data_IF_593663833618
#
_entry.id   IF_593663833618
#
_cell.length_a   1.000
_cell.length_b   1.000
_cell.length_c   1.000
_cell.angle_alpha   90.00
_cell.angle_beta   90.00
_cell.angle_gamma   90.00
#
_symmetry.space_group_name_H-M   'P 1'
#
loop_
_entity.id
_entity.type
_entity.pdbx_description
1 polymer ?
#
# COMPACT_ATOMS: atom_id res chain seq x y z
N UNK A 1 14.84 31.63 -38.87
CA UNK A 1 13.24 30.47 -38.93
C UNK A 1 13.49 30.01 -37.14
N UNK A 2 12.60 30.68 -36.48
CA UNK A 2 12.22 30.52 -34.94
C UNK A 2 11.59 28.94 -35.30
N UNK A 3 12.07 28.15 -34.39
CA UNK A 3 11.95 26.70 -33.77
C UNK A 3 10.07 26.96 -33.33
N UNK A 4 9.79 25.82 -34.45
CA UNK A 4 8.25 25.01 -33.65
C UNK A 4 8.58 24.86 -32.51
N UNK A 5 7.30 25.10 -31.49
CA UNK A 5 7.17 23.99 -30.25
C UNK A 5 7.49 24.22 -29.05
N UNK A 6 7.90 25.44 -28.42
CA UNK A 6 8.32 26.05 -27.11
C UNK A 6 7.62 25.43 -26.23
N UNK A 7 7.73 23.99 -25.46
CA UNK A 7 7.03 23.38 -24.32
C UNK A 7 6.88 24.11 -23.54
N UNK A 8 5.66 25.25 -23.64
CA UNK A 8 5.10 25.71 -21.90
C UNK A 8 5.82 25.58 -20.63
N UNK A 9 6.41 25.75 -20.28
CA UNK A 9 7.19 25.22 -18.66
C UNK A 9 6.17 25.13 -17.78
N UNK A 10 6.43 24.54 -16.53
CA UNK A 10 5.64 24.11 -15.44
C UNK A 10 4.60 25.15 -15.14
N UNK A 11 3.42 24.66 -14.82
CA UNK A 11 2.67 25.54 -14.04
C UNK A 11 3.04 26.72 -13.67
N UNK A 12 2.57 27.96 -13.06
CA UNK A 12 2.90 28.57 -11.90
C UNK A 12 1.48 27.84 -10.77
N UNK A 13 1.77 28.79 -9.32
CA UNK A 13 0.72 28.43 -8.84
C UNK A 13 -0.11 29.06 -9.07
N UNK A 14 -0.27 30.47 -9.57
CA UNK A 14 -1.92 31.28 -9.83
C UNK A 14 -2.45 30.56 -10.96
N UNK A 15 -1.62 29.75 -11.85
CA UNK A 15 -1.46 29.39 -13.03
C UNK A 15 -2.68 27.90 -12.79
N UNK A 16 -2.08 27.26 -11.51
CA UNK A 16 -3.15 26.08 -11.11
C UNK A 16 -4.41 26.76 -10.51
N UNK A 17 -4.44 27.65 -9.41
CA UNK A 17 -5.01 28.26 -8.49
C UNK A 17 -6.40 28.76 -9.69
N UNK A 18 -6.32 29.71 -10.42
CA UNK A 18 -6.85 30.42 -12.16
C UNK A 18 -7.74 28.96 -12.51
N UNK A 19 -7.41 27.51 -12.68
CA UNK A 19 -7.60 26.24 -13.46
C UNK A 19 -8.79 25.64 -12.53
N UNK A 20 -8.18 26.12 -10.91
CA UNK A 20 -9.25 25.18 -9.79
C UNK A 20 -10.19 26.12 -9.50
N UNK A 21 -10.32 27.18 -10.05
CA UNK A 21 -11.85 28.26 -9.77
C UNK A 21 -11.83 28.14 -11.19
N UNK A 22 -11.75 27.93 -12.47
CA UNK A 22 -12.45 27.62 -13.88
C UNK A 22 -13.50 26.61 -13.52
N UNK A 23 -12.93 25.79 -12.85
CA UNK A 23 -13.62 24.45 -13.02
C UNK A 23 -14.63 23.97 -11.93
N UNK A 24 -14.45 25.00 -11.05
CA UNK A 24 -15.06 25.30 -9.81
C UNK A 24 -16.40 25.62 -10.42
N UNK A 25 -16.45 26.30 -11.33
CA UNK A 25 -17.62 27.37 -11.60
C UNK A 25 -18.70 26.05 -12.91
N UNK A 26 -18.06 24.81 -13.28
CA UNK A 26 -18.60 24.05 -13.88
C UNK A 26 -19.22 22.91 -13.58
N UNK A 27 -18.42 22.51 -12.11
CA UNK A 27 -18.17 21.25 -10.74
C UNK A 27 -19.82 20.98 -10.18
N UNK A 28 -20.94 19.97 -10.57
CA UNK A 28 -21.88 19.53 -9.74
C UNK A 28 -21.39 19.80 -8.23
N UNK A 29 -22.49 20.28 -7.37
CA UNK A 29 -22.54 20.13 -5.98
C UNK A 29 -22.07 18.70 -5.54
N UNK A 30 -22.75 17.51 -5.75
CA UNK A 30 -22.05 15.86 -5.79
C UNK A 30 -21.22 15.78 -5.87
N UNK A 31 -20.07 16.73 -6.93
CA UNK A 31 -18.74 15.61 -7.00
C UNK A 31 -17.44 17.31 -6.59
N UNK A 32 -18.42 18.28 -6.15
CA UNK A 32 -17.43 19.40 -5.57
C UNK A 32 -16.58 19.18 -4.44
N UNK A 33 -17.21 17.89 -3.39
CA UNK A 33 -16.13 17.90 -2.34
C UNK A 33 -14.73 17.09 -2.47
N UNK A 34 -15.18 16.33 -3.50
CA UNK A 34 -14.13 14.88 -3.58
C UNK A 34 -13.41 15.72 -4.42
N UNK A 35 -13.87 17.12 -5.69
CA UNK A 35 -12.96 17.74 -6.81
C UNK A 35 -11.54 18.93 -5.60
N UNK A 36 -12.85 19.19 -4.57
CA UNK A 36 -11.45 20.30 -3.99
C UNK A 36 -10.84 19.34 -3.12
N UNK A 37 -10.68 18.48 -2.20
CA UNK A 37 -9.72 17.12 -2.22
C UNK A 37 -8.76 17.16 -3.41
N UNK A 38 -9.25 16.44 -4.23
CA UNK A 38 -7.82 16.67 -5.38
C UNK A 38 -7.19 17.41 -5.80
N UNK A 39 -7.80 18.81 -6.47
CA UNK A 39 -7.40 19.95 -6.51
C UNK A 39 -6.63 20.55 -5.78
N UNK A 40 -6.69 20.58 -4.32
CA UNK A 40 -6.16 20.68 -3.11
C UNK A 40 -5.33 19.83 -3.18
N UNK A 41 -5.10 18.51 -3.14
CA UNK A 41 -3.81 18.12 -3.07
C UNK A 41 -2.95 18.57 -4.14
N UNK A 42 -3.45 18.44 -5.31
CA UNK A 42 -2.49 19.31 -6.31
C UNK A 42 -1.78 20.34 -6.45
N UNK A 43 -2.36 21.02 -5.66
CA UNK A 43 -1.87 22.50 -5.39
C UNK A 43 -1.05 22.49 -3.94
N UNK A 44 -1.30 21.78 -3.05
CA UNK A 44 -0.42 21.67 -2.17
C UNK A 44 0.87 21.07 -2.47
N UNK A 45 1.05 19.97 -3.11
CA UNK A 45 1.72 18.98 -3.94
C UNK A 45 2.45 19.98 -4.77
N UNK A 46 2.23 20.71 -5.71
CA UNK A 46 3.12 21.55 -6.71
C UNK A 46 3.75 23.20 -5.39
N UNK A 47 2.89 23.56 -4.15
CA UNK A 47 3.79 24.24 -3.66
C UNK A 47 4.89 23.91 -2.86
N UNK A 48 4.54 22.25 -2.60
CA UNK A 48 5.86 21.49 -2.09
C UNK A 48 6.94 21.35 -2.46
N UNK A 49 6.59 20.72 -4.14
CA UNK A 49 7.60 21.11 -5.09
C UNK A 49 7.52 19.32 -5.38
N UNK A 50 6.96 18.66 -4.60
CA UNK A 50 6.80 17.19 -5.22
C UNK A 50 5.63 16.33 -4.34
N UNK A 51 5.14 15.18 -4.45
CA UNK A 51 4.11 14.65 -4.31
C UNK A 51 4.79 13.27 -4.19
N UNK A 52 4.60 12.56 -3.04
CA UNK A 52 5.03 10.78 -2.78
C UNK A 52 4.50 9.95 -3.99
N UNK A 53 5.39 9.28 -4.77
CA UNK A 53 5.15 8.18 -6.01
C UNK A 53 3.67 7.65 -5.68
N UNK A 54 3.59 7.16 -4.56
CA UNK A 54 2.50 6.13 -4.49
C UNK A 54 1.38 6.81 -4.59
N UNK A 55 0.98 7.62 -4.46
CA UNK A 55 0.23 9.03 -4.02
C UNK A 55 -0.25 9.90 -5.38
N UNK A 56 0.69 9.69 -6.13
CA UNK A 56 1.13 10.07 -7.22
C UNK A 56 0.11 10.01 -8.55
N UNK A 57 0.45 8.41 -8.45
CA UNK A 57 -0.81 7.76 -9.89
C UNK A 57 -1.93 7.64 -8.81
N UNK A 58 -2.22 7.47 -8.03
CA UNK A 58 -4.08 7.70 -7.13
C UNK A 58 -4.64 9.05 -7.62
N UNK A 59 -3.70 10.03 -7.52
CA UNK A 59 -3.94 11.96 -7.62
C UNK A 59 -3.78 12.01 -9.42
N UNK A 60 -3.53 11.40 -9.77
CA UNK A 60 -3.69 11.34 -11.57
C UNK A 60 -4.80 10.44 -12.04
N UNK A 61 -4.69 9.35 -11.52
CA UNK A 61 -6.15 8.36 -11.86
C UNK A 61 -7.30 9.09 -11.83
N UNK A 62 -7.55 9.45 -10.11
CA UNK A 62 -8.28 9.98 -9.54
C UNK A 62 -9.36 11.50 -10.35
N UNK A 63 -7.78 12.28 -10.49
CA UNK A 63 -8.43 13.57 -11.05
C UNK A 63 -8.27 13.52 -12.82
N UNK A 64 -8.31 12.82 -12.85
CA UNK A 64 -8.61 12.07 -14.65
C UNK A 64 -10.11 11.77 -14.59
N UNK A 65 -10.52 11.00 -13.71
CA UNK A 65 -11.87 10.52 -13.45
C UNK A 65 -12.78 11.38 -13.35
N UNK A 66 -12.23 12.46 -12.35
CA UNK A 66 -13.37 13.22 -11.90
C UNK A 66 -13.38 14.56 -12.89
N UNK A 67 -12.40 14.53 -13.37
CA UNK A 67 -11.90 16.00 -14.87
C UNK A 67 -13.30 15.46 -15.95
N UNK A 68 -12.92 14.33 -16.33
CA UNK A 68 -14.14 13.72 -17.19
C UNK A 68 -15.66 13.87 -16.47
N UNK A 69 -15.87 13.18 -15.48
CA UNK A 69 -17.20 13.08 -14.75
C UNK A 69 -17.92 14.80 -14.63
N UNK A 70 -17.29 15.34 -14.57
CA UNK A 70 -17.07 16.86 -13.51
C UNK A 70 -17.65 17.51 -16.06
N UNK A 71 -16.77 17.06 -16.89
CA UNK A 71 -17.55 17.21 -18.48
C UNK A 71 -18.53 17.15 -18.88
N UNK A 72 -19.38 15.86 -18.05
CA UNK A 72 -20.30 15.33 -18.63
C UNK A 72 -21.08 15.59 -17.50
N UNK A 73 -21.44 15.81 -16.21
CA UNK A 73 -22.78 16.03 -15.56
C UNK A 73 -22.75 17.65 -15.43
N UNK A 74 -21.12 18.21 -15.17
CA UNK A 74 -21.44 19.58 -15.69
C UNK A 74 -21.37 20.50 -16.70
N UNK A 75 -21.12 19.74 -17.48
CA UNK A 75 -21.10 20.55 -18.87
C UNK A 75 -22.11 19.90 -19.91
N UNK A 76 -21.93 18.97 -20.16
CA UNK A 76 -22.55 18.36 -21.05
C UNK A 76 -24.26 18.21 -20.74
N UNK A 77 -24.64 17.73 -19.48
CA UNK A 77 -25.91 17.44 -19.31
C UNK A 77 -27.13 18.58 -19.36
N UNK A 78 -26.40 19.70 -18.38
CA UNK A 78 -27.03 21.26 -18.22
C UNK A 78 -27.07 21.53 -20.02
N UNK A 79 -26.73 21.36 -20.63
CA UNK A 79 -26.57 22.00 -22.02
C UNK A 79 -27.65 20.98 -22.94
N UNK A 80 -27.59 19.41 -22.76
CA UNK A 80 -28.80 18.57 -23.53
C UNK A 80 -30.20 18.89 -22.76
N UNK A 81 -30.21 19.42 -21.47
CA UNK A 81 -31.38 20.06 -21.02
C UNK A 81 -32.08 20.82 -21.95
N UNK A 82 -31.96 21.73 -22.66
CA UNK A 82 -32.27 22.86 -23.43
C UNK A 82 -33.52 22.61 -24.44
N UNK A 83 -34.73 23.53 -24.08
CA UNK A 83 -35.81 23.18 -24.82
C UNK A 83 -35.71 23.01 -26.12
N UNK A 84 -34.77 23.76 -26.58
CA UNK A 84 -34.70 23.80 -28.39
C UNK A 84 -34.14 22.69 -28.96
N UNK A 85 -34.94 21.96 -29.88
CA UNK A 85 -34.73 20.24 -30.44
C UNK A 85 -33.36 20.80 -31.19
N UNK A 86 -32.99 21.39 -31.98
CA UNK A 86 -31.81 21.47 -32.79
C UNK A 86 -30.32 21.68 -31.51
N UNK A 87 -30.40 22.49 -31.08
CA UNK A 87 -29.57 22.39 -30.17
C UNK A 87 -29.51 21.77 -28.94
N UNK A 88 -30.41 20.69 -28.32
CA UNK A 88 -30.20 19.73 -27.69
C UNK A 88 -29.77 18.48 -28.73
N UNK A 89 -30.13 18.50 -30.01
CA UNK A 89 -29.14 17.17 -31.05
C UNK A 89 -27.74 17.53 -31.26
N UNK A 90 -27.80 19.06 -31.27
CA UNK A 90 -26.12 19.76 -31.41
C UNK A 90 -25.29 18.97 -29.75
N UNK A 91 -25.96 19.41 -29.13
CA UNK A 91 -24.91 19.17 -27.64
C UNK A 91 -25.21 18.01 -27.22
N UNK A 92 -25.92 16.62 -27.65
CA UNK A 92 -25.77 15.31 -27.24
C UNK A 92 -25.14 14.80 -28.30
N UNK A 93 -24.45 15.44 -29.19
CA UNK A 93 -23.48 14.85 -30.31
C UNK A 93 -21.97 15.69 -30.03
N UNK A 94 -22.09 16.76 -28.70
CA UNK A 94 -20.68 17.36 -28.31
C UNK A 94 -19.64 15.86 -27.87
N UNK A 95 -18.33 15.94 -28.14
CA UNK A 95 -17.47 15.04 -27.97
C UNK A 95 -17.15 14.99 -26.90
N UNK A 96 -16.79 13.10 -26.38
CA UNK A 96 -16.67 12.39 -24.94
C UNK A 96 -15.36 13.39 -24.70
N UNK A 97 -14.98 13.32 -23.62
CA UNK A 97 -13.41 14.05 -23.16
C UNK A 97 -13.26 12.37 -22.58
N UNK A 98 -12.10 11.91 -23.42
CA UNK A 98 -11.78 10.59 -22.86
C UNK A 98 -10.13 10.55 -22.46
N UNK A 99 -9.63 12.14 -22.32
CA UNK A 99 -7.98 11.86 -21.69
C UNK A 99 -8.11 13.35 -21.48
N UNK A 100 -7.97 13.79 -20.15
CA UNK A 100 -7.97 15.34 -19.89
C UNK A 100 -6.71 15.83 -20.42
N UNK A 101 -6.11 14.91 -20.72
CA UNK A 101 -4.67 15.42 -20.96
C UNK A 101 -4.40 15.89 -22.67
N UNK A 102 -5.38 15.73 -23.62
CA UNK A 102 -5.52 16.00 -25.05
C UNK A 102 -7.11 16.69 -25.17
N UNK A 103 -7.24 17.48 -24.85
CA UNK A 103 -8.17 18.53 -25.01
C UNK A 103 -8.67 19.23 -26.09
N UNK A 104 -7.85 18.96 -27.33
CA UNK A 104 -7.83 19.66 -28.40
C UNK A 104 -8.80 19.77 -29.50
N UNK A 105 -8.96 18.75 -29.38
CA UNK A 105 -10.12 17.95 -30.51
C UNK A 105 -11.63 18.64 -29.84
N UNK A 106 -12.05 18.36 -28.42
CA UNK A 106 -12.84 18.65 -28.07
C UNK A 106 -13.07 20.17 -27.73
N UNK A 107 -12.30 21.18 -27.23
CA UNK A 107 -12.33 22.47 -27.52
C UNK A 107 -12.59 23.27 -28.91
N UNK A 108 -11.82 22.36 -29.56
CA UNK A 108 -12.24 23.26 -31.18
C UNK A 108 -13.61 22.69 -31.86
N UNK A 109 -14.44 21.44 -31.03
CA UNK A 109 -15.37 21.49 -31.06
C UNK A 109 -16.89 22.42 -30.34
N UNK A 110 -15.87 22.65 -29.29
CA UNK A 110 -17.47 23.19 -28.58
C UNK A 110 -17.28 24.93 -28.63
N UNK A 111 -15.99 25.25 -29.66
CA UNK A 111 -15.57 26.54 -30.19
C UNK A 111 -16.73 26.39 -31.20
N UNK A 112 -16.08 25.66 -32.41
CA UNK A 112 -17.44 25.81 -33.11
C UNK A 112 -18.65 25.68 -32.76
N UNK A 113 -19.41 24.98 -31.96
CA UNK A 113 -20.80 24.84 -31.76
C UNK A 113 -20.89 26.70 -30.92
N UNK A 114 -19.90 26.76 -29.81
CA UNK A 114 -20.59 28.08 -29.37
C UNK A 114 -20.38 29.56 -30.39
N UNK A 115 -19.80 29.49 -31.88
CA UNK A 115 -19.85 30.47 -32.63
C UNK A 115 -21.22 29.88 -33.26
N UNK A 116 -21.84 28.89 -33.43
CA UNK A 116 -23.07 29.35 -33.75
C UNK A 116 -24.48 29.27 -33.36
N UNK A 117 -24.33 29.18 -31.64
CA UNK A 117 -25.21 29.77 -30.91
C UNK A 117 -25.30 31.07 -30.63
N UNK A 118 -26.62 31.86 -30.62
CA UNK A 118 -26.44 33.08 -30.87
C UNK A 118 -26.28 33.89 -29.55
N UNK A 119 -25.69 35.20 -29.41
CA UNK A 119 -24.62 35.87 -28.47
C UNK A 119 -25.92 36.28 -27.36
N UNK A 120 -25.66 36.28 -26.07
CA UNK A 120 -26.86 36.43 -24.90
C UNK A 120 -27.59 35.43 -24.35
N UNK A 121 -27.44 33.94 -24.98
CA UNK A 121 -27.99 33.25 -24.30
C UNK A 121 -27.55 32.12 -22.91
N UNK A 122 -28.43 31.08 -22.14
CA UNK A 122 -28.19 30.66 -21.13
C UNK A 122 -27.17 29.85 -21.71
N UNK A 123 -27.73 29.20 -22.88
CA UNK A 123 -26.52 28.15 -23.30
C UNK A 123 -24.97 28.54 -24.07
N UNK A 124 -24.60 30.49 -24.48
CA UNK A 124 -23.90 30.66 -24.48
C UNK A 124 -22.76 31.17 -23.39
N UNK A 125 -23.52 31.32 -22.48
CA UNK A 125 -22.85 31.26 -20.82
C UNK A 125 -22.09 30.23 -20.65
N UNK A 126 -22.76 28.99 -20.48
CA UNK A 126 -22.42 27.56 -20.32
C UNK A 126 -21.95 27.46 -21.40
N UNK A 127 -21.65 27.38 -22.40
CA UNK A 127 -20.44 27.49 -23.38
C UNK A 127 -19.37 28.20 -23.20
N UNK A 128 -19.55 28.79 -22.87
CA UNK A 128 -18.15 29.87 -22.42
C UNK A 128 -17.49 29.31 -21.30
N UNK A 129 -18.60 28.76 -20.48
CA UNK A 129 -17.70 28.06 -18.87
C UNK A 129 -17.22 26.89 -19.40
N UNK A 130 -17.46 26.08 -20.85
CA UNK A 130 -16.87 25.01 -21.01
C UNK A 130 -16.11 25.02 -21.38
N UNK A 131 -15.81 26.02 -22.28
CA UNK A 131 -14.23 26.71 -23.11
C UNK A 131 -13.32 27.02 -22.16
N UNK A 132 -13.89 27.69 -20.86
CA UNK A 132 -12.87 27.99 -19.61
C UNK A 132 -12.43 26.95 -18.67
N UNK A 133 -13.37 25.43 -19.17
CA UNK A 133 -13.24 24.52 -18.33
C UNK A 133 -12.06 23.47 -18.62
N UNK A 134 -12.01 23.60 -19.99
CA UNK A 134 -11.13 23.08 -21.15
C UNK A 134 -10.23 23.96 -21.29
N UNK A 135 -10.22 25.29 -21.19
CA UNK A 135 -8.58 25.92 -21.24
C UNK A 135 -7.97 25.18 -19.90
N UNK A 136 -8.34 25.23 -18.68
CA UNK A 136 -8.24 24.78 -17.71
C UNK A 136 -7.45 23.45 -17.13
N UNK A 137 -7.95 22.58 -17.85
CA UNK A 137 -7.55 21.23 -17.42
C UNK A 137 -6.22 20.43 -17.94
N UNK A 138 -5.33 21.28 -19.28
CA UNK A 138 -4.55 21.17 -19.99
C UNK A 138 -2.88 21.55 -18.49
N UNK A 139 -3.89 22.74 -17.55
CA UNK A 139 -3.16 23.36 -17.13
C UNK A 139 -2.90 22.94 -15.61
N UNK A 140 -3.64 21.67 -15.18
CA UNK A 140 -3.98 21.00 -14.43
C UNK A 140 -3.18 19.38 -14.44
N UNK A 141 -3.16 19.13 -15.42
CA UNK A 141 -2.22 17.76 -16.40
C UNK A 141 -1.08 18.51 -16.79
N UNK A 142 -0.28 19.40 -17.11
CA UNK A 142 1.11 19.86 -17.08
C UNK A 142 1.37 19.89 -15.60
N UNK A 143 0.48 20.03 -14.49
CA UNK A 143 0.78 20.45 -12.86
C UNK A 143 1.04 18.83 -12.77
N UNK A 144 0.00 18.09 -12.66
CA UNK A 144 0.54 17.01 -12.77
C UNK A 144 1.68 16.23 -13.19
N UNK A 145 1.84 16.89 -14.57
CA UNK A 145 2.90 15.45 -15.21
C UNK A 145 4.10 16.77 -15.28
N UNK A 146 4.61 17.95 -14.35
CA UNK A 146 5.40 18.46 -13.85
C UNK A 146 5.83 17.86 -12.38
N UNK A 147 4.72 17.07 -11.80
CA UNK A 147 4.85 16.95 -10.41
C UNK A 147 5.71 15.81 -10.88
N UNK A 148 5.16 14.88 -12.08
CA UNK A 148 5.56 13.84 -11.90
C UNK A 148 7.31 13.94 -12.55
N UNK A 149 7.31 14.63 -12.91
CA UNK A 149 8.63 14.99 -14.00
C UNK A 149 10.17 15.47 -12.19
N UNK A 150 9.28 16.33 -11.49
CA UNK A 150 10.06 15.97 -10.59
C UNK A 150 10.21 15.38 -9.32
N UNK A 151 9.35 14.42 -9.36
CA UNK A 151 9.20 13.13 -8.25
C UNK A 151 10.01 12.62 -8.74
N UNK A 152 10.39 11.79 -10.26
CA UNK A 152 10.95 11.13 -11.29
C UNK A 152 12.44 11.68 -11.23
N UNK A 153 12.71 12.98 -11.57
CA UNK A 153 14.07 13.68 -11.74
C UNK A 153 15.09 13.91 -10.37
N UNK A 154 13.88 13.97 -8.64
CA UNK A 154 15.18 13.65 -7.58
C UNK A 154 15.37 12.15 -7.14
N UNK A 155 16.08 11.33 -8.24
CA UNK A 155 16.70 10.21 -8.27
C UNK A 155 17.98 10.76 -7.47
N UNK A 156 18.59 10.43 -6.58
CA UNK A 156 19.44 10.77 -5.87
C UNK A 156 19.84 12.43 -5.32
N UNK A 157 19.27 12.91 -4.11
CA UNK A 157 19.70 13.80 -3.48
C UNK A 157 18.74 14.53 -3.00
N UNK A 158 18.52 14.67 -1.54
CA UNK A 158 17.33 15.95 -0.61
C UNK A 158 15.88 15.06 -0.91
N UNK A 159 15.84 14.54 0.08
CA UNK A 159 14.23 14.93 0.71
C UNK A 159 13.91 15.45 2.09
N UNK A 160 13.25 16.18 1.31
CA UNK A 160 12.63 17.02 2.36
C UNK A 160 10.96 16.95 2.62
N UNK A 161 10.46 17.02 3.62
CA UNK A 161 9.33 17.14 4.40
C UNK A 161 7.94 17.23 3.75
N UNK A 162 7.13 16.44 3.46
CA UNK A 162 5.88 16.41 3.88
C UNK A 162 5.12 14.89 4.27
N UNK A 163 5.21 14.42 5.42
CA UNK A 163 4.26 13.24 6.05
C UNK A 163 5.39 11.94 5.78
N UNK A 164 6.33 11.62 6.66
CA UNK A 164 7.34 10.59 6.94
C UNK A 164 7.48 9.69 5.83
N UNK A 165 8.71 9.42 5.98
CA UNK A 165 9.82 8.56 5.08
C UNK A 165 9.31 6.89 5.55
N UNK A 166 8.25 6.70 6.88
CA UNK A 166 8.14 5.42 7.65
C UNK A 166 7.20 4.39 6.78
N UNK A 167 6.44 5.67 5.94
CA UNK A 167 5.73 5.07 4.62
C UNK A 167 5.94 3.81 3.50
N UNK A 168 7.26 4.25 3.09
CA UNK A 168 7.74 3.36 2.13
C UNK A 168 8.24 2.18 2.59
N UNK A 169 8.90 1.59 3.34
CA UNK A 169 9.15 0.16 3.80
C UNK A 169 8.34 -0.43 3.94
N UNK A 170 7.42 0.54 5.09
CA UNK A 170 5.97 -0.17 5.61
C UNK A 170 4.95 -0.50 4.65
N UNK A 171 4.55 0.26 3.49
CA UNK A 171 3.85 0.30 2.17
C UNK A 171 4.58 -1.09 1.31
N UNK A 172 5.85 -0.75 1.13
CA UNK A 172 6.39 -1.80 0.30
C UNK A 172 6.18 -3.31 1.04
N UNK A 173 6.40 -3.24 2.47
CA UNK A 173 6.41 -4.55 3.06
C UNK A 173 4.75 -4.92 2.87
N UNK A 174 3.63 -4.43 3.12
CA UNK A 174 2.13 -4.45 3.24
C UNK A 174 1.84 -4.66 1.99
N UNK A 175 2.91 -3.95 0.84
CA UNK A 175 2.31 -4.45 -0.71
C UNK A 175 2.63 -5.97 -1.22
N UNK A 176 3.82 -6.33 -0.51
CA UNK A 176 4.48 -7.39 -0.67
C UNK A 176 3.34 -8.89 -0.10
N UNK A 177 3.47 -8.22 1.14
CA UNK A 177 2.60 -9.68 1.59
C UNK A 177 0.70 -9.30 0.97
N UNK A 178 0.66 -7.86 1.16
CA UNK A 178 -1.03 -8.52 -0.38
C UNK A 178 -0.69 -8.85 -1.31
N UNK A 179 0.57 -8.82 -1.88
CA UNK A 179 0.33 -9.41 -3.23
C UNK A 179 0.51 -11.11 -3.37
N UNK A 180 1.55 -11.30 -2.18
CA UNK A 180 1.94 -12.36 -1.74
C UNK A 180 0.23 -13.30 -1.40
N UNK A 181 -0.61 -12.65 -0.84
CA UNK A 181 -1.89 -12.85 -0.17
C UNK A 181 -2.69 -13.27 -1.78
N UNK A 182 -2.85 -12.34 -2.81
CA UNK A 182 -3.30 -12.47 -3.92
C UNK A 182 -3.49 -13.84 -4.62
N UNK A 183 -1.77 -13.92 -5.05
CA UNK A 183 -0.84 -14.83 -5.61
C UNK A 183 -1.08 -15.98 -4.48
N UNK A 184 -0.95 -16.07 -3.69
CA UNK A 184 -1.79 -17.24 -2.67
C UNK A 184 -3.38 -18.04 -2.87
N UNK A 185 -3.98 -16.81 -2.86
CA UNK A 185 -5.32 -17.49 -2.73
C UNK A 185 -5.85 -17.87 -4.17
N UNK A 186 -4.96 -17.28 -5.62
CA UNK A 186 -4.98 -17.56 -6.69
C UNK A 186 -4.50 -19.11 -7.04
N UNK A 187 -2.95 -19.87 -6.62
CA UNK A 187 -2.49 -20.99 -6.38
C UNK A 187 -3.68 -21.75 -5.98
N UNK A 188 -3.72 -21.48 -4.73
CA UNK A 188 -4.83 -22.12 -3.60
C UNK A 188 -6.04 -22.77 -4.32
N UNK A 189 -6.71 -21.55 -5.32
CA UNK A 189 -8.09 -21.71 -5.69
C UNK A 189 -8.01 -22.98 -6.61
N UNK A 190 -6.88 -22.75 -7.55
CA UNK A 190 -6.38 -23.92 -8.57
C UNK A 190 -6.17 -25.46 -8.15
N UNK A 191 -5.15 -25.07 -7.22
CA UNK A 191 -4.80 -26.26 -6.52
C UNK A 191 -5.50 -27.17 -5.63
N UNK A 192 -6.82 -26.75 -5.18
CA UNK A 192 -7.62 -26.95 -4.30
C UNK A 192 -8.66 -27.49 -4.59
N UNK A 193 -9.43 -26.81 -5.52
CA UNK A 193 -10.73 -27.60 -6.94
C UNK A 193 -10.35 -29.05 -6.69
N UNK A 194 -9.40 -29.69 -7.19
CA UNK A 194 -10.14 -31.14 -7.32
C UNK A 194 -9.76 -31.47 -5.72
N UNK A 195 -9.57 -31.15 -4.71
CA UNK A 195 -9.12 -31.87 -3.58
C UNK A 195 -10.85 -31.33 -2.45
N UNK A 196 -11.32 -30.36 -3.37
CA UNK A 196 -12.73 -30.07 -2.91
C UNK A 196 -13.79 -31.27 -3.41
N UNK A 197 -13.73 -32.27 -4.46
CA UNK A 197 -13.94 -33.18 -5.11
C UNK A 197 -13.74 -34.39 -3.61
N UNK A 198 -12.46 -34.61 -3.47
CA UNK A 198 -12.33 -35.46 -2.78
C UNK A 198 -12.75 -35.61 -1.08
N UNK A 199 -12.56 -34.30 -1.15
CA UNK A 199 -13.08 -34.08 0.45
C UNK A 199 -14.31 -34.66 0.68
N UNK A 200 -15.43 -34.34 -0.65
CA UNK A 200 -16.71 -35.39 -0.46
C UNK A 200 -16.99 -36.58 0.16
N UNK A 201 -16.37 -37.52 -0.61
CA UNK A 201 -15.92 -39.09 -0.72
C UNK A 201 -15.66 -38.99 1.15
N UNK A 202 -14.63 -37.89 1.35
CA UNK A 202 -13.53 -38.48 2.63
C UNK A 202 -15.14 -37.82 3.73
N UNK A 203 -15.83 -36.70 3.53
CA UNK A 203 -16.41 -36.43 5.03
C UNK A 203 -17.67 -37.38 4.93
N UNK A 204 -18.33 -38.11 3.78
CA UNK A 204 -19.15 -38.81 4.27
C UNK A 204 -18.84 -40.34 4.39
N UNK A 205 -17.69 -40.76 4.29
CA UNK A 205 -17.01 -41.88 4.59
C UNK A 205 -16.46 -42.02 6.39
N UNK A 206 -15.80 -40.73 6.65
CA UNK A 206 -15.08 -40.74 7.88
C UNK A 206 -15.16 -39.60 8.57
N UNK A 207 -14.81 -38.90 9.85
CA UNK A 207 -14.57 -38.30 10.51
C UNK A 207 -13.47 -37.58 10.10
N UNK A 208 -13.59 -36.40 9.82
CA UNK A 208 -11.44 -35.82 9.44
C UNK A 208 -11.57 -35.48 10.64
N UNK A 209 -10.57 -35.43 11.22
CA UNK A 209 -10.03 -35.01 11.82
C UNK A 209 -9.86 -33.31 12.28
N UNK A 210 -9.46 -32.64 11.19
CA UNK A 210 -9.78 -31.56 11.07
C UNK A 210 -10.69 -30.36 11.60
N UNK A 211 -12.32 -31.32 11.33
CA UNK A 211 -13.54 -30.89 11.74
C UNK A 211 -13.10 -30.22 13.46
N UNK A 212 -12.38 -30.90 14.41
CA UNK A 212 -12.60 -30.58 15.65
C UNK A 212 -10.86 -30.10 15.65
N UNK A 213 -10.28 -29.85 14.96
CA UNK A 213 -8.97 -29.68 15.08
C UNK A 213 -8.20 -28.22 15.66
N UNK A 214 -8.15 -27.78 16.39
CA UNK A 214 -7.64 -26.27 16.75
C UNK A 214 -7.12 -25.52 15.89
N UNK A 215 -6.06 -25.64 14.75
CA UNK A 215 -5.39 -25.44 13.93
C UNK A 215 -6.74 -25.10 12.71
N UNK A 216 -7.55 -25.64 12.45
CA UNK A 216 -8.64 -25.73 11.06
C UNK A 216 -10.52 -24.88 11.60
N UNK A 217 -10.05 -23.43 12.10
CA UNK A 217 -10.69 -22.98 12.91
C UNK A 217 -12.02 -22.43 11.90
N UNK A 218 -12.05 -22.03 10.87
CA UNK A 218 -12.80 -21.77 9.79
C UNK A 218 -13.30 -23.06 8.90
N UNK A 219 -12.15 -23.59 8.74
CA UNK A 219 -12.42 -25.00 7.41
C UNK A 219 -13.38 -26.11 8.39
N UNK A 220 -13.25 -26.09 10.16
CA UNK A 220 -14.07 -27.00 10.88
C UNK A 220 -15.48 -26.94 10.75
N UNK A 221 -16.05 -26.03 11.22
CA UNK A 221 -17.60 -25.46 10.68
C UNK A 221 -18.40 -26.09 9.37
N UNK A 222 -17.32 -25.79 8.59
CA UNK A 222 -17.72 -26.27 7.27
C UNK A 222 -17.83 -27.89 6.93
N UNK A 223 -16.91 -28.84 7.63
CA UNK A 223 -16.70 -29.78 7.33
C UNK A 223 -17.54 -30.71 8.45
N UNK A 224 -18.11 -29.78 9.38
CA UNK A 224 -19.04 -30.05 10.43
C UNK A 224 -20.61 -30.33 10.21
N UNK A 225 -20.83 -29.46 9.10
CA UNK A 225 -22.33 -29.48 8.64
C UNK A 225 -22.45 -29.45 7.16
N UNK A 226 -21.56 -30.83 6.74
CA UNK A 226 -22.16 -30.62 5.07
C UNK A 226 -23.62 -30.74 4.53
N UNK A 227 -23.85 -29.85 4.07
CA UNK A 227 -25.56 -30.10 3.63
C UNK A 227 -26.19 -31.75 3.33
N UNK A 228 -26.86 -31.93 4.05
CA UNK A 228 -27.86 -33.30 4.07
C UNK A 228 -28.69 -33.34 3.38
N UNK A 229 -28.62 -33.19 2.14
CA UNK A 229 -30.20 -33.43 1.45
C UNK A 229 -29.74 -33.38 -0.49
N UNK A 230 -30.23 -34.10 -1.11
CA UNK A 230 -30.31 -34.46 -2.71
C UNK A 230 -29.21 -34.75 -3.18
N UNK A 231 -29.34 -35.61 -3.56
CA UNK A 231 -28.63 -36.59 -4.96
C UNK A 231 -26.91 -36.25 -4.97
N UNK A 232 -26.22 -37.32 -4.79
CA UNK A 232 -24.85 -38.17 -4.86
C UNK A 232 -25.19 -37.78 -6.81
N UNK A 233 -24.06 -37.41 -7.43
CA UNK A 233 -24.28 -37.19 -8.64
C UNK A 233 -24.62 -35.86 -9.09
N UNK A 234 -23.96 -35.41 -9.92
CA UNK A 234 -24.33 -34.17 -11.19
C UNK A 234 -24.71 -33.12 -11.10
N UNK A 235 -25.03 -32.24 -10.44
CA UNK A 235 -24.98 -30.87 -9.95
C UNK A 235 -23.93 -30.00 -10.74
N UNK A 236 -23.76 -29.83 -11.98
CA UNK A 236 -22.48 -29.02 -12.76
C UNK A 236 -22.23 -27.87 -12.31
N UNK A 237 -23.01 -27.32 -11.24
CA UNK A 237 -22.91 -26.21 -10.38
C UNK A 237 -21.77 -27.00 -9.10
N UNK A 238 -20.80 -25.91 -8.60
CA UNK A 238 -19.75 -26.56 -7.62
C UNK A 238 -20.77 -26.46 -6.52
N UNK A 239 -21.14 -27.53 -5.44
CA UNK A 239 -22.09 -27.10 -4.49
C UNK A 239 -21.25 -25.95 -3.63
N UNK A 240 -21.99 -25.40 -3.19
CA UNK A 240 -21.50 -23.83 -2.69
C UNK A 240 -20.79 -23.90 -0.95
N UNK A 241 -20.96 -25.01 -1.06
CA UNK A 241 -20.30 -25.55 0.68
C UNK A 241 -18.50 -26.15 0.77
N UNK A 242 -18.81 -26.89 -0.54
CA UNK A 242 -17.14 -26.89 -1.59
C UNK A 242 -16.31 -25.78 -1.64
N UNK A 243 -16.65 -24.98 -2.13
CA UNK A 243 -15.97 -23.42 -2.23
C UNK A 243 -16.06 -23.04 -0.83
N UNK A 244 -16.93 -22.55 0.14
CA UNK A 244 -16.20 -22.32 1.68
C UNK A 244 -15.41 -22.97 2.46
N UNK A 245 -15.78 -24.35 2.13
CA UNK A 245 -14.62 -24.92 2.80
C UNK A 245 -13.13 -24.85 2.38
N UNK A 246 -12.86 -24.69 1.00
CA UNK A 246 -11.72 -23.95 0.20
C UNK A 246 -11.59 -22.59 0.85
N UNK A 247 -12.47 -21.84 0.98
CA UNK A 247 -12.13 -20.77 1.21
C UNK A 247 -11.90 -20.44 2.82
N UNK A 248 -12.50 -21.14 3.20
CA UNK A 248 -11.88 -21.66 5.24
C UNK A 248 -10.53 -22.29 5.29
N UNK A 249 -10.07 -23.24 4.34
CA UNK A 249 -8.72 -23.94 4.44
C UNK A 249 -7.68 -22.37 4.01
N UNK A 250 -7.87 -21.56 2.71
CA UNK A 250 -7.23 -20.71 2.35
C UNK A 250 -6.82 -19.82 3.27
N UNK A 251 -8.25 -19.63 4.09
CA UNK A 251 -8.07 -18.83 5.53
C UNK A 251 -7.07 -18.89 6.72
N UNK A 252 -7.72 -20.59 7.12
CA UNK A 252 -7.07 -20.84 7.46
C UNK A 252 -5.16 -21.46 7.77
N UNK A 253 -5.03 -21.21 6.27
CA UNK A 253 -3.44 -21.58 6.05
C UNK A 253 -2.81 -20.31 6.18
N UNK A 254 -3.35 -18.69 5.62
CA UNK A 254 -2.79 -17.83 5.48
C UNK A 254 -2.87 -17.34 7.03
N UNK A 255 -4.10 -17.30 7.56
CA UNK A 255 -4.47 -16.76 8.75
C UNK A 255 -3.38 -17.11 10.23
N UNK A 256 -3.31 -18.66 10.04
CA UNK A 256 -3.02 -19.52 10.94
C UNK A 256 -1.42 -19.54 11.01
N UNK A 257 -0.95 -18.89 10.36
CA UNK A 257 0.85 -18.27 10.72
C UNK A 257 1.08 -17.99 9.45
N UNK A 258 0.66 -18.33 8.07
CA UNK A 258 1.60 -18.52 6.95
C UNK A 258 2.02 -16.67 7.22
N UNK A 259 0.85 -15.55 6.68
CA UNK A 259 0.93 -14.48 6.33
C UNK A 259 1.73 -13.75 7.54
N UNK A 260 1.73 -14.27 8.64
CA UNK A 260 1.99 -13.23 9.83
C UNK A 260 3.72 -13.48 9.78
N UNK A 261 4.35 -15.04 9.68
CA UNK A 261 5.35 -15.52 9.47
C UNK A 261 5.94 -14.41 8.17
N UNK A 262 5.41 -14.35 7.11
CA UNK A 262 5.94 -13.68 6.30
C UNK A 262 6.19 -11.73 6.15
N UNK A 263 4.88 -11.79 7.47
CA UNK A 263 5.26 -9.92 8.00
C UNK A 263 6.41 -9.83 8.66
N UNK A 264 6.34 -10.89 9.34
CA UNK A 264 7.76 -10.87 10.62
C UNK A 264 8.81 -11.10 9.94
N UNK A 265 8.74 -11.47 9.21
CA UNK A 265 10.05 -11.82 8.05
C UNK A 265 10.87 -10.92 7.21
N UNK A 266 9.51 -10.07 6.84
CA UNK A 266 10.06 -8.82 5.94
C UNK A 266 9.85 -7.48 6.67
N UNK A 267 9.30 -7.39 8.17
CA UNK A 267 9.64 -6.58 8.76
C UNK A 267 10.91 -6.94 9.35
N UNK A 268 11.47 -7.54 9.76
CA UNK A 268 12.86 -7.44 10.33
C UNK A 268 13.93 -7.93 9.36
N UNK A 269 13.96 -8.30 8.26
CA UNK A 269 15.18 -8.41 7.51
C UNK A 269 14.38 -7.62 6.17
N UNK A 270 15.45 -6.48 5.79
CA UNK A 270 15.11 -5.68 4.55
C UNK A 270 16.19 -6.47 3.35
N UNK A 271 15.11 -6.05 2.38
CA UNK A 271 15.34 -6.65 1.09
C UNK A 271 14.91 -8.19 0.43
N UNK A 272 14.73 -8.36 1.76
CA UNK A 272 13.86 -10.03 1.40
C UNK A 272 12.85 -9.86 -0.22
N UNK A 273 12.37 -10.23 -0.95
CA UNK A 273 11.47 -10.38 -2.04
C UNK A 273 10.85 -12.08 -2.08
N UNK A 274 9.91 -11.50 -2.74
CA UNK A 274 8.74 -12.82 -2.42
C UNK A 274 9.02 -13.08 -3.94
N UNK A 275 9.36 -14.09 -4.50
CA UNK A 275 9.92 -14.70 -5.85
C UNK A 275 8.72 -15.75 -6.67
N UNK A 276 7.73 -16.19 -5.55
CA UNK A 276 6.92 -16.96 -5.72
C UNK A 276 6.12 -17.04 -5.13
N UNK A 277 4.52 -17.72 -5.20
CA UNK A 277 3.65 -18.65 -3.93
C UNK A 277 3.11 -19.82 -4.79
N UNK A 278 3.02 -20.97 -4.37
CA UNK A 278 2.80 -21.98 -4.73
C UNK A 278 1.85 -22.58 -3.61
N UNK A 279 1.07 -23.98 -4.08
CA UNK A 279 0.29 -24.90 -3.43
C UNK A 279 0.01 -25.63 -4.22
N UNK A 280 0.59 -26.76 -3.22
CA UNK A 280 0.62 -28.22 -4.06
C UNK A 280 -0.17 -29.54 -3.22
N UNK A 281 -0.64 -30.19 -4.18
CA UNK A 281 -1.78 -31.16 -3.40
C UNK A 281 -0.61 -32.55 -3.47
N UNK A 282 -0.80 -33.38 -2.12
CA UNK A 282 0.62 -34.09 -1.73
C UNK A 282 -0.54 -35.62 -1.45
N UNK A 283 -1.80 -35.25 -1.13
CA UNK A 283 -2.75 -36.68 -1.03
C UNK A 283 -4.11 -35.92 -1.34
N UNK A 284 -5.47 -36.90 -0.71
CA UNK A 284 -6.29 -36.94 -1.27
C UNK A 284 -7.04 -35.29 -0.52
N UNK A 285 -6.35 -35.42 0.97
CA UNK A 285 -6.77 -34.35 1.62
C UNK A 285 -5.40 -33.60 2.41
N UNK A 286 -4.46 -33.57 1.57
CA UNK A 286 -3.42 -32.87 2.30
C UNK A 286 -2.67 -32.07 1.11
N UNK A 287 -1.97 -31.26 1.65
CA UNK A 287 -1.06 -30.72 0.08
C UNK A 287 0.03 -30.09 1.38
N UNK A 288 0.49 -28.98 0.90
CA UNK A 288 1.64 -27.96 0.72
C UNK A 288 1.69 -26.49 0.15
N UNK A 289 1.29 -25.79 1.12
CA UNK A 289 1.41 -24.13 0.98
C UNK A 289 2.98 -23.91 0.66
N UNK A 290 3.47 -22.91 -0.48
CA UNK A 290 4.91 -22.06 -0.13
C UNK A 290 5.15 -20.86 -0.72
N UNK A 291 5.89 -20.25 0.17
CA UNK A 291 6.61 -18.76 -0.62
C UNK A 291 7.70 -19.10 -0.71
N UNK A 292 8.12 -18.40 -1.73
CA UNK A 292 9.25 -18.60 -2.14
C UNK A 292 10.17 -17.22 -2.03
N UNK A 293 11.43 -17.19 -1.16
CA UNK A 293 11.40 -15.99 -0.69
C UNK A 293 13.47 -15.76 -1.41
N UNK A 294 13.55 -14.86 -1.45
CA UNK A 294 15.07 -14.67 -1.74
C UNK A 294 15.66 -13.50 -1.30
N UNK A 295 17.12 -13.26 -1.07
CA UNK A 295 18.12 -12.10 -0.85
C UNK A 295 19.11 -11.94 -1.02
N UNK A 296 19.49 -11.53 -2.02
CA UNK A 296 20.46 -11.27 -2.48
C UNK A 296 20.88 -13.17 -3.29
N UNK A 297 21.30 -13.56 -2.84
CA UNK A 297 22.46 -15.05 -2.99
C UNK A 297 21.46 -15.90 -2.01
N UNK A 298 20.63 -15.29 -1.29
CA UNK A 298 19.91 -16.24 0.05
C UNK A 298 18.63 -16.69 -0.65
N UNK A 299 17.95 -18.16 -0.73
CA UNK A 299 17.14 -18.57 -1.16
C UNK A 299 16.42 -19.25 -0.03
N UNK A 300 15.17 -19.41 -0.25
CA UNK A 300 14.29 -20.13 0.94
C UNK A 300 13.20 -20.15 0.53
N UNK A 301 11.88 -20.93 1.49
CA UNK A 301 10.94 -20.96 1.35
C UNK A 301 10.42 -20.74 2.66
N UNK A 302 9.05 -20.29 3.24
CA UNK A 302 7.99 -20.38 4.02
C UNK A 302 7.46 -21.60 3.52
N UNK A 303 6.82 -22.54 4.16
CA UNK A 303 5.97 -23.25 4.34
C UNK A 303 4.87 -24.31 5.29
N UNK A 304 3.53 -24.29 4.77
CA UNK A 304 2.58 -24.55 5.44
C UNK A 304 2.15 -26.16 4.82
N UNK A 305 2.54 -26.77 5.56
CA UNK A 305 1.63 -28.51 5.41
C UNK A 305 0.70 -28.67 5.98
N UNK A 306 -0.46 -29.04 5.61
CA UNK A 306 -1.65 -29.27 6.16
C UNK A 306 -1.74 -30.92 5.38
N UNK A 307 -2.97 -31.42 6.48
CA UNK A 307 -3.79 -32.65 6.63
C UNK A 307 -4.61 -32.78 7.19
N UNK A 308 -5.93 -32.78 6.32
CA UNK A 308 -7.16 -33.28 7.35
C UNK A 308 -7.53 -34.59 8.09
N UNK A 309 -7.43 -35.12 7.46
CA UNK A 309 -7.43 -36.40 7.95
C UNK A 309 -6.83 -36.44 9.32
N UNK A 310 -5.92 -36.05 9.85
CA UNK A 310 -5.34 -36.19 11.05
C UNK A 310 -5.42 -34.56 11.86
N UNK A 311 -5.34 -33.48 10.98
CA UNK A 311 -6.00 -32.71 11.72
C UNK A 311 -4.39 -31.44 12.31
N UNK A 312 -3.45 -32.05 11.21
CA UNK A 312 -2.40 -31.42 11.14
C UNK A 312 -2.43 -30.26 10.40
N UNK A 313 -1.23 -29.19 10.93
CA UNK A 313 -0.80 -27.99 10.29
C UNK A 313 0.57 -27.31 10.76
N UNK A 314 1.18 -27.68 10.17
CA UNK A 314 2.89 -27.72 10.15
C UNK A 314 3.08 -26.43 9.56
N UNK A 315 4.32 -25.55 9.88
CA UNK A 315 4.44 -24.52 9.56
C UNK A 315 6.35 -24.54 9.64
N UNK A 316 6.99 -24.23 8.63
CA UNK A 316 8.53 -24.73 8.45
C UNK A 316 8.89 -24.00 7.53
N UNK A 317 10.43 -23.32 7.72
CA UNK A 317 11.11 -22.85 6.75
C UNK A 317 11.72 -23.89 6.41
N UNK A 318 11.81 -23.98 4.65
CA UNK A 318 12.53 -25.18 3.85
C UNK A 318 13.56 -24.82 2.73
N UNK A 319 14.26 -25.40 2.32
CA UNK A 319 15.14 -25.42 0.99
C UNK A 319 16.08 -23.74 1.12
N UNK A 320 16.42 -23.73 2.52
CA UNK A 320 17.64 -22.88 2.69
C UNK A 320 18.85 -23.08 2.41
N UNK A 321 19.03 -22.33 0.91
CA UNK A 321 20.11 -22.25 -0.02
C UNK A 321 21.23 -21.02 0.58
N UNK A 322 22.23 -21.31 0.41
CA UNK A 322 23.66 -20.35 1.04
C UNK A 322 24.39 -20.65 -0.17
N UNK A 323 25.26 -19.99 -0.50
CA UNK A 323 26.35 -20.19 -1.35
C UNK A 323 26.31 -21.68 -1.88
N UNK A 324 25.31 -22.08 -2.65
CA UNK A 324 25.30 -23.34 -3.08
C UNK A 324 24.85 -24.13 -2.13
N UNK A 325 24.95 -24.10 -0.71
CA UNK A 325 24.91 -25.67 -0.33
C UNK A 325 23.04 -25.18 0.58
N UNK A 326 22.45 -26.35 0.07
CA UNK A 326 20.83 -26.22 0.47
C UNK A 326 20.66 -27.24 1.51
N UNK A 327 19.85 -26.96 2.73
CA UNK A 327 19.63 -27.01 3.34
C UNK A 327 17.93 -27.46 3.65
N UNK A 328 17.45 -28.49 3.12
CA UNK A 328 16.00 -28.92 2.57
C UNK A 328 15.07 -28.61 4.06
N UNK A 329 15.44 -28.73 5.26
CA UNK A 329 14.38 -27.97 6.41
C UNK A 329 15.96 -27.28 7.00
N UNK A 330 15.31 -26.34 7.45
CA UNK A 330 16.02 -25.33 8.29
C UNK A 330 14.97 -25.16 9.40
N UNK A 331 15.42 -24.81 11.26
CA UNK A 331 14.46 -24.42 11.78
C UNK A 331 15.09 -23.14 11.60
N UNK A 332 13.68 -21.85 12.40
CA UNK A 332 13.52 -20.85 12.26
C UNK A 332 14.62 -19.86 12.82
N UNK A 333 15.66 -20.30 14.05
CA UNK A 333 16.77 -20.52 14.31
C UNK A 333 17.67 -19.65 13.41
N UNK A 334 17.72 -21.13 12.32
CA UNK A 334 18.93 -21.03 11.76
C UNK A 334 18.83 -20.19 10.74
N UNK A 335 17.08 -19.76 10.09
CA UNK A 335 17.05 -19.07 9.15
C UNK A 335 18.08 -17.82 9.47
N UNK A 336 17.05 -17.01 10.43
CA UNK A 336 17.63 -15.92 11.17
C UNK A 336 18.90 -15.34 11.16
N UNK A 337 19.57 -16.41 11.76
CA UNK A 337 20.48 -16.38 11.76
C UNK A 337 21.79 -15.92 10.76
N UNK A 338 21.27 -16.82 9.84
CA UNK A 338 22.18 -16.93 8.45
C UNK A 338 21.29 -15.30 7.88
N UNK A 339 19.90 -15.29 8.10
CA UNK A 339 19.63 -13.79 7.64
C UNK A 339 20.79 -12.62 8.08
N UNK A 340 20.92 -12.77 9.42
CA UNK A 340 21.62 -11.71 10.00
C UNK A 340 22.95 -11.87 10.20
N UNK A 341 23.74 -12.97 9.69
CA UNK A 341 25.42 -13.26 9.46
C UNK A 341 25.62 -12.25 7.87
N UNK A 342 24.24 -12.64 7.07
CA UNK A 342 24.67 -12.40 5.70
C UNK A 342 23.77 -10.64 5.43
N UNK A 343 24.08 -9.88 6.28
CA UNK A 343 23.19 -8.27 6.12
C UNK A 343 23.63 -8.14 4.61
N UNK A 344 23.32 -7.12 3.77
CA UNK A 344 24.21 -6.47 3.16
C UNK A 344 24.50 -5.42 3.06
N UNK A 345 25.70 -4.89 2.86
CA UNK A 345 26.68 -3.69 3.75
C UNK A 345 25.37 -2.05 3.41
N UNK A 346 24.91 -2.55 2.31
CA UNK A 346 23.52 -0.98 2.03
C UNK A 346 22.17 -1.23 3.46
N UNK A 347 22.36 -2.35 3.99
CA UNK A 347 21.36 -2.22 4.88
C UNK A 347 22.16 -2.29 6.31
N UNK A 348 23.40 -2.15 6.62
CA UNK A 348 24.04 -2.43 8.06
C UNK A 348 24.47 -1.41 8.51
N UNK A 349 23.44 -0.56 9.01
CA UNK A 349 24.33 0.58 9.47
C UNK A 349 23.33 0.60 11.17
N UNK A 350 23.64 1.72 11.82
CA UNK A 350 23.41 1.64 13.25
C UNK A 350 21.91 1.88 13.37
N UNK A 351 21.20 2.48 12.67
CA UNK A 351 19.65 2.38 12.55
C UNK A 351 18.97 0.99 12.62
N UNK A 352 20.07 0.58 11.82
CA UNK A 352 18.86 -0.68 11.12
C UNK A 352 19.24 -1.80 12.48
N UNK A 353 20.64 -2.19 13.12
CA UNK A 353 21.01 -2.80 14.24
C UNK A 353 20.36 -2.64 15.52
N UNK A 354 20.33 -1.95 15.48
CA UNK A 354 19.78 -1.08 16.80
C UNK A 354 17.83 -1.41 16.56
N UNK A 355 17.14 -1.24 15.23
CA UNK A 355 15.66 -1.88 14.76
C UNK A 355 15.99 -3.28 14.80
N UNK A 356 16.86 -4.07 14.60
CA UNK A 356 16.77 -5.49 14.43
C UNK A 356 17.09 -5.54 16.24
N UNK A 357 17.95 -5.41 17.16
CA UNK A 357 17.91 -5.56 18.76
C UNK A 357 16.43 -5.38 19.07
N UNK A 358 15.77 -4.06 18.58
CA UNK A 358 14.21 -3.91 19.04
C UNK A 358 13.63 -5.05 18.94
N UNK A 359 13.15 -5.66 17.51
CA UNK A 359 12.70 -6.25 17.00
C UNK A 359 13.07 -8.10 17.69
N UNK A 360 14.40 -8.35 18.20
CA UNK A 360 14.91 -9.42 18.83
C UNK A 360 14.20 -9.39 20.29
N UNK A 361 13.94 -8.55 21.44
CA UNK A 361 13.35 -8.06 22.27
C UNK A 361 11.83 -8.02 22.84
N UNK A 362 11.23 -8.57 23.97
CA UNK A 362 9.95 -8.52 24.41
C UNK A 362 9.43 -6.99 24.13
N UNK A 363 8.34 -7.20 23.42
CA UNK A 363 7.38 -6.30 22.96
C UNK A 363 7.84 -5.00 21.50
N UNK A 364 8.84 -5.56 21.26
CA UNK A 364 9.35 -4.71 20.03
C UNK A 364 7.85 -4.96 18.80
N UNK A 365 7.32 -5.70 18.55
CA UNK A 365 6.05 -5.91 18.07
C UNK A 365 4.91 -4.99 17.89
N UNK A 366 4.90 -4.01 18.78
CA UNK A 366 4.37 -3.15 19.28
C UNK A 366 4.38 -1.72 18.58
N UNK A 367 5.69 -1.92 18.08
CA UNK A 367 6.61 -0.77 17.91
C UNK A 367 6.67 -0.23 16.64
N UNK A 368 6.21 0.48 15.66
CA UNK A 368 6.95 0.78 14.48
C UNK A 368 7.88 1.49 14.42
N UNK A 369 8.62 1.05 13.75
CA UNK A 369 9.86 1.34 13.53
C UNK A 369 10.43 1.69 12.39
N UNK A 370 10.90 2.78 11.77
CA UNK A 370 11.88 3.08 10.91
C UNK A 370 13.12 3.99 10.39
N UNK A 371 14.06 3.23 10.06
CA UNK A 371 15.22 3.76 9.73
C UNK A 371 15.64 5.40 9.14
N UNK A 372 15.55 6.38 9.30
CA UNK A 372 15.68 7.63 8.75
C UNK A 372 16.94 8.13 8.43
N UNK A 373 17.77 7.74 6.94
CA UNK A 373 18.59 8.50 6.94
C UNK A 373 19.59 7.51 6.93
N UNK A 374 21.09 7.45 7.29
CA UNK A 374 21.81 7.01 7.54
C UNK A 374 22.63 6.68 9.48
N UNK A 375 21.83 7.46 10.26
CA UNK A 375 22.55 7.85 11.27
C UNK A 375 20.87 8.09 12.29
N UNK A 376 19.72 7.93 11.59
CA UNK A 376 18.37 8.14 12.46
C UNK A 376 17.21 6.99 12.57
N UNK A 377 16.65 6.61 13.92
CA UNK A 377 16.00 6.16 14.03
C UNK A 377 14.48 6.65 14.44
N UNK A 378 13.33 6.29 13.58
CA UNK A 378 12.00 6.61 13.98
C UNK A 378 11.09 5.57 14.64
N UNK A 379 10.69 6.15 15.80
CA UNK A 379 9.81 4.68 16.62
C UNK A 379 8.68 5.91 16.68
N UNK A 380 7.55 4.59 16.64
CA UNK A 380 6.07 5.01 17.13
C UNK A 380 5.02 3.92 18.03
N UNK A 381 4.61 4.14 19.07
CA UNK A 381 3.87 3.25 19.37
C UNK A 381 2.76 2.87 18.59
N UNK A 382 2.31 1.87 18.71
CA UNK A 382 0.77 0.90 17.77
C UNK A 382 0.01 1.72 18.99
N UNK A 383 -1.31 1.88 18.31
CA UNK A 383 -2.38 2.30 19.37
C UNK A 383 -2.80 1.34 20.06
N UNK A 384 -2.67 1.42 21.41
CA UNK A 384 -3.20 0.49 22.48
C UNK A 384 -1.89 -0.15 23.33
N UNK A 385 -0.11 -0.02 22.31
CA UNK A 385 0.40 -0.97 22.68
C UNK A 385 1.23 -0.32 23.88
N UNK A 386 1.90 -1.19 24.62
CA UNK A 386 2.60 -0.69 26.26
C UNK A 386 3.97 -0.99 25.90
N UNK A 387 4.90 -0.01 25.95
CA UNK A 387 6.21 0.20 26.36
C UNK A 387 6.36 -0.24 27.83
N UNK A 388 7.21 -1.47 27.51
CA UNK A 388 8.01 -2.19 28.72
C UNK A 388 8.62 -1.45 29.57
N UNK A 389 8.39 -1.47 30.99
CA UNK A 389 9.55 -0.75 31.95
C UNK A 389 10.43 -0.67 31.59
N UNK A 390 11.03 0.27 31.90
CA UNK A 390 12.57 0.20 31.46
C UNK A 390 13.20 0.49 29.85
N UNK A 391 12.30 0.44 29.07
CA UNK A 391 12.75 0.08 27.63
C UNK A 391 13.26 1.42 26.74
N UNK A 392 12.64 2.93 27.67
CA UNK A 392 13.36 4.19 27.44
C UNK A 392 14.90 4.11 27.51
N UNK A 393 15.14 3.58 28.86
CA UNK A 393 16.65 3.43 29.14
C UNK A 393 17.79 2.72 28.50
N UNK A 394 17.07 1.93 28.18
CA UNK A 394 17.38 0.34 27.19
C UNK A 394 18.04 0.99 25.80
N UNK A 395 16.82 1.48 25.43
CA UNK A 395 16.71 2.03 24.21
C UNK A 395 18.07 2.97 23.87
N UNK A 396 18.05 4.27 24.47
CA UNK A 396 19.10 5.28 24.91
C UNK A 396 20.48 4.70 24.48
N UNK A 397 20.63 3.62 25.74
CA UNK A 397 21.81 2.87 25.61
C UNK A 397 21.79 2.15 24.63
N UNK A 398 21.37 1.29 24.33
CA UNK A 398 21.71 0.57 22.77
C UNK A 398 22.16 1.99 21.38
N UNK A 399 20.99 2.84 21.43
CA UNK A 399 21.48 3.93 20.60
C UNK A 399 22.43 4.09 20.64
N UNK A 400 23.06 5.03 21.48
CA UNK A 400 24.58 5.30 22.13
C UNK A 400 25.28 4.47 22.01
N UNK A 401 25.28 3.21 21.53
CA UNK A 401 26.38 1.74 21.81
C UNK A 401 26.72 2.09 19.97
N UNK A 402 25.16 2.17 19.06
CA UNK A 402 25.00 2.26 18.00
C UNK A 402 25.21 3.56 17.44
N UNK A 403 25.57 4.73 17.42
CA UNK A 403 25.68 6.00 17.19
C UNK A 403 24.21 6.26 16.65
N UNK A 404 23.46 6.38 16.98
CA UNK A 404 21.72 6.75 16.53
C UNK A 404 21.28 7.26 17.20
N UNK A 405 20.75 8.62 16.45
CA UNK A 405 19.92 9.44 16.35
C UNK A 405 18.42 8.75 16.73
N UNK A 406 17.29 9.06 17.54
CA UNK A 406 16.25 8.97 17.85
C UNK A 406 15.06 9.82 17.71
N UNK A 407 14.09 9.67 17.11
CA UNK A 407 12.77 9.84 17.20
C UNK A 407 11.92 9.40 17.52
N UNK A 408 11.09 10.22 18.78
CA UNK A 408 10.43 9.09 19.04
C UNK A 408 8.98 9.90 18.69
N UNK A 409 7.56 9.74 18.01
CA UNK A 409 6.17 9.98 17.81
C UNK A 409 5.85 9.54 19.24
N UNK A 410 4.92 10.41 19.98
CA UNK A 410 4.01 10.74 20.87
C UNK A 410 2.66 10.90 20.69
N UNK A 411 2.29 9.79 21.01
CA UNK A 411 0.74 9.95 21.10
C UNK A 411 0.16 9.94 22.42
N UNK A 412 0.22 11.39 23.05
CA UNK A 412 -0.77 12.35 23.52
C UNK A 412 -0.46 11.76 25.11
N UNK A 413 -0.31 10.58 25.49
CA UNK A 413 -0.06 9.84 26.87
C UNK A 413 1.08 10.32 27.52
N UNK A 414 0.74 11.33 28.42
CA UNK A 414 1.74 12.04 29.23
C UNK A 414 2.47 11.83 30.04
N UNK A 415 2.53 10.11 30.48
CA UNK A 415 3.44 9.07 30.99
C UNK A 415 5.01 8.98 30.33
N UNK A 416 4.68 8.81 28.91
CA UNK A 416 5.92 8.39 28.24
C UNK A 416 6.30 9.76 28.26
N UNK A 417 5.97 10.83 27.99
CA UNK A 417 6.41 12.19 27.85
C UNK A 417 7.90 12.68 28.73
N UNK A 418 6.94 12.05 30.05
CA UNK A 418 8.37 12.71 31.39
C UNK A 418 9.28 11.70 31.19
N UNK A 419 9.32 10.62 30.76
CA UNK A 419 9.94 9.19 30.60
C UNK A 419 11.07 9.80 29.89
N UNK A 420 10.94 9.93 28.15
CA UNK A 420 11.57 10.61 27.18
C UNK A 420 12.63 12.09 27.86
N UNK A 421 11.93 12.74 28.73
CA UNK A 421 12.60 14.26 28.65
C UNK A 421 13.74 13.59 29.63
N UNK A 422 13.36 12.71 30.69
CA UNK A 422 14.42 12.26 31.69
C UNK A 422 15.90 12.41 31.02
N UNK A 423 15.29 10.91 29.98
CA UNK A 423 16.91 10.36 29.07
C UNK A 423 17.05 11.62 27.83
N UNK A 424 16.84 13.08 27.63
CA UNK A 424 17.86 13.74 27.24
C UNK A 424 16.55 14.18 25.97
N UNK A 425 15.37 13.86 25.79
CA UNK A 425 14.94 14.09 24.07
C UNK A 425 14.11 15.86 24.83
N UNK A 426 14.11 15.72 23.28
CA UNK A 426 13.74 17.55 23.54
C UNK A 426 12.55 17.22 22.04
N UNK A 427 11.31 18.51 22.38
CA UNK A 427 10.70 18.53 21.13
C UNK A 427 11.30 18.82 19.96
N UNK A 428 11.28 18.26 18.42
CA UNK A 428 11.50 18.91 17.44
C UNK A 428 11.14 20.66 17.05
N UNK A 429 12.16 21.22 16.83
CA UNK A 429 11.71 22.73 16.56
C UNK A 429 10.52 22.31 15.48
N UNK A 430 10.07 24.00 15.00
CA UNK A 430 9.22 23.67 13.64
C UNK A 430 8.17 23.38 13.70
N UNK A 431 7.56 22.38 12.37
CA UNK A 431 6.71 22.02 11.64
C UNK A 431 5.82 20.89 12.48
N UNK A 432 7.16 20.02 13.30
CA UNK A 432 7.59 18.71 13.56
C UNK A 432 7.42 18.09 15.12
N UNK A 433 6.23 19.25 15.30
CA UNK A 433 5.83 19.57 16.91
C UNK A 433 5.28 17.65 17.30
N UNK A 434 5.28 17.13 16.75
CA UNK A 434 4.82 15.68 17.09
C UNK A 434 5.81 14.13 17.54
N UNK A 435 6.87 14.86 17.87
CA UNK A 435 8.34 14.06 18.19
C UNK A 435 8.99 14.49 19.40
N UNK A 436 9.21 13.69 20.24
CA UNK A 436 10.59 14.09 20.87
C UNK A 436 11.98 13.07 19.72
N UNK A 437 12.95 14.07 20.21
CA UNK A 437 14.12 13.85 19.11
C UNK A 437 15.51 13.93 20.31
N UNK A 438 16.46 12.91 20.54
CA UNK A 438 17.50 13.17 21.00
C UNK A 438 18.43 12.49 19.74
N UNK A 439 19.87 13.58 20.04
CA UNK A 439 20.97 13.46 18.93
C UNK A 439 21.49 12.12 19.46
N UNK A 440 22.15 11.43 18.41
CA UNK A 440 23.44 10.61 18.59
C UNK A 440 24.62 11.23 19.70
N UNK A 441 24.44 10.56 20.78
CA UNK A 441 25.96 10.61 21.62
C UNK A 441 27.16 9.87 21.07
N UNK A 442 28.09 11.14 20.74
CA UNK A 442 29.20 10.37 20.09
C UNK A 442 30.01 9.44 20.63
N UNK A 443 30.48 8.37 20.65
CA UNK A 443 30.84 7.16 21.57
C UNK A 443 31.96 7.37 22.55
N UNK A 444 32.59 8.27 21.99
CA UNK A 444 33.51 8.26 22.91
C UNK A 444 33.13 9.66 24.10
N UNK A 445 32.28 10.05 24.28
CA UNK A 445 31.46 11.03 25.42
C UNK A 445 30.79 10.47 26.63
N UNK A 446 31.28 9.33 26.38
CA UNK A 446 31.04 8.14 27.75
C UNK A 446 32.12 8.18 29.16
N UNK A 447 32.92 9.00 28.46
CA UNK A 447 34.40 8.81 29.13
C UNK A 447 35.35 9.92 29.64
N UNK A 448 34.01 10.86 29.89
CA UNK A 448 34.57 11.46 30.59
C UNK A 448 33.40 13.15 31.61
N UNK A 449 33.64 12.09 32.73
CA UNK A 449 32.77 13.11 33.90
C UNK A 449 34.11 14.30 34.25
N UNK A 450 34.63 15.20 34.66
CA UNK A 450 35.29 16.06 35.51
C UNK A 450 35.12 15.61 36.64
#
# INVERSE_FOLDING_TARGET
>A
MPEPGGAAGPPSVEEIQQAMRAIATVCPAEARPILTVLLGNLLSASQAGGIVQSKLEGLDVSLRKHLRQVWLDGVVVPLVRTRNELQRATFSAMPVLRDPRDVSDVLAAVRRIASEVPELTTAQEHLAKAVRYLEAVPVLMRAMADLEGRTFRMGAGRWRASGYGSGERDTARRRQVRSAEQAFRRAARNALAPLARDLTDAVFACTLAAANGPPFTRTAPELLAPPVGGLRARSREVPAWRLRVIEGLQADLWNGGLGAALEALLRRHPGIEVRGVGVTREGDVSGLARISLARGSIKFALTARFDLQVGSLEQDAADLVVAGRRTPRASRAELEACLDRLLPPEFDTGPFRLMHRILDGDGGEDLALDPYGEDELVIACAAGGRVPPDFVGWLVEAADEEGVALKVASDETGLLIGELARHGFAWADGKERRFMTRPASPPWAAGTAP
#
